data_IF_063647497177
#
_entry.id   IF_063647497177
#
_cell.length_a   1.000
_cell.length_b   1.000
_cell.length_c   1.000
_cell.angle_alpha   90.00
_cell.angle_beta   90.00
_cell.angle_gamma   90.00
#
_symmetry.space_group_name_H-M   'P 1'
#
loop_
_entity.id
_entity.type
_entity.pdbx_description
1 polymer ?
#
# COMPACT_ATOMS: atom_id res chain seq x y z
N UNK A 1 10.75 84.56 -19.58
CA UNK A 1 11.09 82.93 -19.88
C UNK A 1 10.32 82.39 -18.81
N UNK A 2 9.34 81.05 -18.84
CA UNK A 2 8.99 80.38 -17.87
C UNK A 2 9.88 79.42 -17.33
N UNK A 3 9.92 79.63 -15.67
CA UNK A 3 10.81 77.99 -15.32
C UNK A 3 9.47 77.78 -14.22
N UNK A 4 8.77 75.98 -14.92
CA UNK A 4 7.77 75.12 -13.87
C UNK A 4 8.79 74.44 -12.81
N UNK A 5 8.24 73.07 -12.47
CA UNK A 5 7.54 73.40 -11.07
C UNK A 5 8.02 72.77 -10.16
N UNK A 6 8.21 72.79 -9.22
CA UNK A 6 8.29 72.05 -7.62
C UNK A 6 8.34 70.72 -8.02
N UNK A 7 9.35 69.78 -7.38
CA UNK A 7 9.73 68.52 -7.23
C UNK A 7 8.66 67.91 -6.10
N UNK A 8 7.35 67.58 -6.75
CA UNK A 8 6.73 66.86 -5.72
C UNK A 8 7.50 65.52 -5.73
N UNK A 9 7.98 65.13 -4.17
CA UNK A 9 8.56 64.16 -3.31
C UNK A 9 8.12 62.63 -3.12
N UNK A 10 8.28 61.81 -4.52
CA UNK A 10 8.06 60.76 -4.40
C UNK A 10 7.86 60.30 -2.87
N UNK A 11 7.43 59.64 -2.29
CA UNK A 11 7.04 58.95 -1.36
C UNK A 11 7.06 57.79 -1.77
N UNK A 12 8.34 56.92 -1.73
CA UNK A 12 8.29 55.24 -1.74
C UNK A 12 7.57 54.58 -1.23
N UNK A 13 6.69 53.97 -1.52
CA UNK A 13 5.60 53.17 -1.09
C UNK A 13 6.57 52.18 -0.92
N UNK A 14 7.53 51.22 0.47
CA UNK A 14 7.97 49.94 0.53
C UNK A 14 7.46 49.32 -0.17
N UNK A 15 7.25 48.80 -1.89
CA UNK A 15 6.98 47.43 -2.21
C UNK A 15 7.58 46.47 -1.04
N UNK A 16 6.55 45.80 -0.01
CA UNK A 16 6.23 44.83 1.04
C UNK A 16 7.22 43.65 -0.27
N UNK A 17 8.32 42.84 -0.48
CA UNK A 17 8.75 41.74 -1.12
C UNK A 17 7.56 40.82 -0.53
N UNK A 18 6.75 40.80 -1.32
CA UNK A 18 5.67 39.34 -0.83
C UNK A 18 6.66 38.03 -1.11
N UNK A 19 7.52 37.63 -0.02
CA UNK A 19 7.71 35.89 -0.67
C UNK A 19 6.59 34.94 -0.38
N UNK A 20 6.47 34.92 -1.78
CA UNK A 20 5.69 34.30 -2.34
C UNK A 20 5.69 32.70 -1.98
N UNK A 21 6.27 32.88 -0.67
CA UNK A 21 6.74 31.30 -0.22
C UNK A 21 5.92 30.70 0.51
N UNK A 22 4.52 30.53 0.19
CA UNK A 22 3.35 29.70 0.79
C UNK A 22 3.75 28.46 1.04
N UNK A 23 3.88 28.02 1.98
CA UNK A 23 3.52 26.53 2.42
C UNK A 23 4.40 25.70 1.71
N UNK A 24 5.73 26.08 1.90
CA UNK A 24 6.73 24.25 2.04
C UNK A 24 6.30 23.32 2.42
N UNK A 25 5.86 22.30 1.66
CA UNK A 25 5.09 20.96 3.56
C UNK A 25 6.18 20.12 3.63
N UNK A 26 6.42 20.08 5.18
CA UNK A 26 7.16 19.43 5.64
C UNK A 26 6.83 17.89 6.34
N UNK A 27 6.54 17.29 5.48
CA UNK A 27 6.15 15.88 6.04
C UNK A 27 6.73 14.98 7.48
N UNK A 28 5.56 15.04 8.71
CA UNK A 28 6.67 14.79 9.74
C UNK A 28 7.55 13.39 9.34
N UNK A 29 8.57 13.13 10.64
CA UNK A 29 9.75 12.13 10.53
C UNK A 29 9.04 10.72 10.41
N UNK A 30 7.75 10.53 11.01
CA UNK A 30 7.42 9.50 11.05
C UNK A 30 6.02 8.98 10.15
N UNK A 31 5.87 9.75 9.50
CA UNK A 31 4.98 9.87 8.22
C UNK A 31 6.43 9.13 6.87
N UNK A 32 7.44 9.83 6.92
CA UNK A 32 8.31 9.46 6.35
C UNK A 32 8.87 8.10 6.36
N UNK A 33 8.97 7.88 7.16
CA UNK A 33 9.27 6.42 8.14
C UNK A 33 8.01 5.26 7.47
N UNK A 34 6.97 5.78 7.96
CA UNK A 34 5.84 4.68 7.58
C UNK A 34 5.73 4.23 6.10
N UNK A 35 6.01 5.68 5.12
CA UNK A 35 6.00 5.61 3.79
C UNK A 35 7.52 4.61 3.24
N UNK A 36 8.57 4.73 3.81
CA UNK A 36 9.67 4.11 3.51
C UNK A 36 9.42 2.22 3.58
N UNK A 37 9.19 2.17 5.15
CA UNK A 37 8.84 0.66 5.58
C UNK A 37 7.96 0.35 5.01
N UNK A 38 6.50 1.01 4.84
CA UNK A 38 5.54 0.30 4.02
C UNK A 38 5.65 -0.45 2.37
N UNK A 39 6.54 0.69 1.78
CA UNK A 39 7.11 0.81 0.20
C UNK A 39 7.79 -1.12 0.21
N UNK A 40 9.03 -0.66 1.33
CA UNK A 40 9.99 -1.67 1.40
C UNK A 40 8.53 -2.87 1.66
N UNK A 41 8.19 -3.54 2.39
CA UNK A 41 7.63 -4.49 3.00
C UNK A 41 6.49 -4.74 1.63
N UNK A 42 6.03 -3.99 1.02
CA UNK A 42 5.07 -4.25 -0.05
C UNK A 42 5.36 -4.19 -1.27
N UNK A 43 6.63 -3.71 -1.36
CA UNK A 43 7.23 -3.99 -2.88
C UNK A 43 8.26 -5.90 -2.50
N UNK A 44 8.16 -5.95 -1.30
CA UNK A 44 9.07 -7.03 -1.04
C UNK A 44 7.50 -8.45 -1.05
N UNK A 45 6.43 -8.46 -0.79
CA UNK A 45 5.10 -8.72 -0.72
C UNK A 45 4.69 -9.10 -2.44
N UNK A 46 4.70 -8.09 -2.99
CA UNK A 46 4.36 -8.12 -4.53
C UNK A 46 5.53 -8.93 -5.50
N UNK A 47 6.46 -8.59 -5.06
CA UNK A 47 7.94 -9.14 -5.50
C UNK A 47 7.89 -10.55 -5.47
N UNK A 48 7.43 -10.80 -4.20
CA UNK A 48 7.43 -12.51 -3.84
C UNK A 48 6.06 -13.40 -4.42
N UNK A 49 4.96 -12.35 -4.75
CA UNK A 49 3.97 -13.67 -5.48
C UNK A 49 4.11 -13.53 -7.00
N UNK A 50 4.70 -12.41 -7.27
CA UNK A 50 5.16 -12.18 -9.06
C UNK A 50 5.86 -12.91 -9.33
N UNK A 51 7.41 -12.99 -8.69
CA UNK A 51 7.82 -13.90 -8.83
C UNK A 51 7.62 -15.83 -9.10
N UNK A 52 6.69 -16.22 -8.24
CA UNK A 52 6.04 -17.00 -8.12
C UNK A 52 4.94 -17.32 -9.23
N UNK A 53 4.30 -16.81 -9.96
CA UNK A 53 3.34 -16.60 -10.93
C UNK A 53 4.09 -17.03 -11.87
N UNK A 54 5.23 -16.50 -12.50
CA UNK A 54 6.59 -16.56 -13.40
C UNK A 54 6.80 -18.14 -13.13
N UNK A 55 7.02 -18.54 -12.04
CA UNK A 55 7.25 -19.79 -12.05
C UNK A 55 6.22 -21.08 -12.06
N UNK A 56 5.17 -20.67 -12.11
CA UNK A 56 3.64 -21.31 -12.61
C UNK A 56 3.20 -21.32 -13.63
N UNK A 57 4.14 -20.50 -14.84
CA UNK A 57 3.82 -20.37 -15.95
C UNK A 57 5.20 -21.21 -17.07
N UNK A 58 5.99 -20.86 -16.32
CA UNK A 58 6.90 -22.04 -16.96
C UNK A 58 6.98 -23.47 -17.41
N UNK A 59 7.24 -24.10 -19.06
CA UNK A 59 7.19 -24.78 -19.19
C UNK A 59 7.74 -26.17 -18.24
N UNK A 60 7.40 -27.25 -18.08
CA UNK A 60 7.47 -28.42 -17.10
C UNK A 60 8.96 -28.78 -16.94
N UNK A 61 9.81 -28.11 -18.22
CA UNK A 61 11.42 -29.09 -18.35
C UNK A 61 12.22 -27.28 -17.78
N UNK A 62 11.17 -26.70 -18.28
CA UNK A 62 12.47 -24.94 -17.08
C UNK A 62 11.71 -25.34 -15.74
N UNK A 63 11.04 -25.96 -15.12
CA UNK A 63 10.60 -26.45 -13.98
C UNK A 63 11.28 -27.27 -13.01
N UNK A 64 11.94 -28.51 -13.93
CA UNK A 64 12.69 -28.95 -13.51
C UNK A 64 14.12 -28.60 -13.25
N UNK A 65 14.72 -28.17 -15.00
CA UNK A 65 15.73 -27.68 -14.12
C UNK A 65 16.09 -26.20 -13.02
N UNK A 66 15.50 -25.41 -12.97
CA UNK A 66 14.98 -24.47 -11.64
C UNK A 66 14.98 -25.48 -10.62
N UNK A 67 14.09 -26.35 -10.49
CA UNK A 67 14.15 -27.18 -8.85
C UNK A 67 15.66 -28.10 -9.03
N UNK A 68 16.41 -28.43 -10.21
CA UNK A 68 17.66 -29.18 -9.81
C UNK A 68 18.76 -28.29 -9.48
N UNK A 69 18.42 -26.89 -10.05
CA UNK A 69 19.38 -25.89 -9.69
C UNK A 69 19.54 -25.15 -8.17
N UNK A 70 17.91 -25.32 -7.58
CA UNK A 70 17.60 -24.74 -6.66
C UNK A 70 18.03 -25.85 -5.07
N UNK A 71 18.45 -27.36 -5.69
CA UNK A 71 18.86 -27.96 -4.58
C UNK A 71 19.99 -28.07 -4.22
N UNK A 72 21.24 -27.52 -4.99
CA UNK A 72 22.75 -27.57 -5.29
C UNK A 72 23.30 -26.46 -3.96
N UNK A 73 22.67 -25.97 -3.72
CA UNK A 73 22.92 -24.80 -2.66
C UNK A 73 22.39 -24.77 -1.56
N UNK A 74 22.11 -24.88 -0.44
CA UNK A 74 21.59 -25.08 0.96
C UNK A 74 20.32 -23.76 1.27
N UNK A 75 20.75 -23.00 -0.03
CA UNK A 75 19.77 -21.23 0.28
C UNK A 75 18.62 -21.30 -0.18
N UNK A 76 17.45 -22.41 0.09
CA UNK A 76 16.36 -22.20 -0.20
C UNK A 76 15.53 -21.65 0.49
N UNK A 77 14.92 -20.55 0.05
CA UNK A 77 14.46 -19.84 1.37
C UNK A 77 12.91 -21.30 1.42
N UNK A 78 12.60 -21.29 2.80
CA UNK A 78 12.07 -21.84 3.55
C UNK A 78 10.40 -21.64 2.27
N UNK A 79 10.36 -20.53 2.27
CA UNK A 79 8.86 -20.35 1.84
C UNK A 79 8.61 -20.91 0.29
N UNK A 80 9.45 -21.52 -0.54
CA UNK A 80 9.77 -21.79 -1.78
C UNK A 80 9.16 -23.18 -2.24
N UNK A 81 8.92 -23.70 -3.27
CA UNK A 81 8.58 -25.07 -3.40
C UNK A 81 9.50 -26.07 -2.77
N UNK A 82 8.77 -26.92 -1.84
CA UNK A 82 9.87 -27.87 -1.44
C UNK A 82 10.15 -27.42 0.66
N UNK A 83 10.19 -26.41 0.24
CA UNK A 83 10.73 -25.56 1.86
C UNK A 83 9.55 -26.20 2.83
N UNK A 84 9.78 -26.15 4.09
CA UNK A 84 9.39 -26.28 5.17
C UNK A 84 7.91 -24.89 5.37
N UNK A 85 7.89 -23.88 4.97
CA UNK A 85 7.31 -22.60 4.90
C UNK A 85 6.38 -22.44 3.50
N UNK A 86 6.53 -23.50 2.64
CA UNK A 86 5.74 -23.41 1.10
C UNK A 86 4.54 -23.34 1.02
N UNK A 87 3.44 -24.17 2.32
CA UNK A 87 2.22 -24.12 1.94
C UNK A 87 1.61 -22.68 2.17
N UNK A 88 2.50 -21.69 3.07
CA UNK A 88 1.57 -20.31 2.59
C UNK A 88 0.96 -19.83 1.82
N UNK A 89 1.64 -20.04 0.64
CA UNK A 89 1.31 -20.05 -0.72
C UNK A 89 1.30 -20.75 -2.11
N UNK A 90 0.20 -21.59 -1.25
CA UNK A 90 0.32 -23.11 -2.37
C UNK A 90 -0.10 -22.88 -3.97
N UNK A 91 0.59 -23.77 -4.48
CA UNK A 91 0.68 -23.58 -6.16
C UNK A 91 -0.90 -24.40 -6.42
N UNK A 92 -1.62 -24.71 -5.31
CA UNK A 92 -3.26 -25.09 -5.97
C UNK A 92 -4.44 -23.93 -6.20
N UNK A 93 -4.22 -22.50 -5.62
CA UNK A 93 -4.93 -21.51 -6.16
C UNK A 93 -4.48 -21.04 -7.46
N UNK A 94 -3.18 -21.11 -7.97
CA UNK A 94 -2.90 -20.67 -9.64
C UNK A 94 -3.50 -21.67 -10.11
N UNK A 95 -3.53 -22.70 -9.92
CA UNK A 95 -4.59 -24.23 -10.82
C UNK A 95 -5.52 -24.01 -10.83
N UNK A 96 -6.51 -23.49 -9.93
CA UNK A 96 -7.62 -22.85 -9.74
C UNK A 96 -8.52 -21.78 -10.36
N UNK A 97 -7.42 -21.36 -10.69
CA UNK A 97 -7.23 -19.63 -11.48
C UNK A 97 -8.05 -18.87 -10.21
N UNK A 98 -8.00 -18.76 -9.35
CA UNK A 98 -8.66 -17.77 -8.33
C UNK A 98 -7.63 -16.60 -8.30
N UNK A 99 -8.03 -15.33 -8.58
CA UNK A 99 -7.13 -14.57 -9.30
C UNK A 99 -7.25 -13.42 -7.88
N UNK A 100 -7.68 -13.95 -6.32
CA UNK A 100 -7.45 -12.69 -5.39
C UNK A 100 -6.31 -12.88 -4.92
N UNK A 101 -5.00 -13.11 -4.61
CA UNK A 101 -3.95 -13.25 -4.17
C UNK A 101 -2.69 -12.30 -5.41
N UNK A 102 -3.32 -12.65 -6.86
CA UNK A 102 -2.32 -11.94 -7.59
C UNK A 102 -3.11 -10.63 -7.92
N UNK A 103 -4.48 -10.22 -7.72
CA UNK A 103 -4.96 -9.18 -7.66
C UNK A 103 -4.48 -7.94 -6.49
N UNK A 104 -4.14 -8.92 -5.10
CA UNK A 104 -3.70 -8.02 -3.97
C UNK A 104 -2.39 -7.41 -4.42
N UNK A 105 -1.65 -8.29 -5.07
CA UNK A 105 -0.05 -8.39 -5.48
C UNK A 105 -0.23 -7.06 -6.54
N UNK A 106 -0.91 -6.84 -7.53
CA UNK A 106 -0.52 -5.79 -8.17
C UNK A 106 -1.20 -4.61 -8.01
N UNK A 107 -2.05 -4.45 -7.13
CA UNK A 107 -2.34 -3.38 -6.03
C UNK A 107 -1.42 -2.65 -5.24
N UNK A 108 -0.54 -4.02 -4.56
CA UNK A 108 0.97 -3.24 -3.62
C UNK A 108 1.59 -2.50 -4.86
N UNK A 109 1.55 -3.04 -5.92
CA UNK A 109 2.35 -2.38 -7.21
C UNK A 109 2.29 -0.83 -7.35
N UNK A 110 0.77 -0.58 -7.33
CA UNK A 110 -0.19 0.81 -7.37
C UNK A 110 0.76 1.14 -6.07
N UNK A 111 0.20 0.62 -5.01
CA UNK A 111 0.98 1.22 -3.80
C UNK A 111 2.27 1.52 -3.16
N UNK A 112 3.18 0.66 -3.97
CA UNK A 112 4.49 1.44 -4.12
C UNK A 112 4.79 2.14 -4.60
N UNK A 113 4.36 2.72 -6.05
CA UNK A 113 4.60 3.76 -6.96
C UNK A 113 3.83 5.08 -6.32
N UNK A 114 2.76 5.10 -5.48
CA UNK A 114 2.00 6.19 -5.23
C UNK A 114 3.05 6.49 -3.55
N UNK A 115 3.70 5.41 -2.81
CA UNK A 115 4.48 5.87 -1.99
C UNK A 115 5.99 6.09 -2.00
N UNK A 116 6.45 6.10 -3.35
CA UNK A 116 7.60 6.59 -3.53
C UNK A 116 7.71 7.54 -4.19
N UNK A 117 5.82 8.50 -5.15
CA UNK A 117 5.94 9.19 -5.15
C UNK A 117 5.28 10.73 -4.26
N UNK A 118 4.83 9.82 -3.21
CA UNK A 118 4.58 10.66 -2.18
C UNK A 118 6.41 11.37 -1.44
N UNK A 119 7.02 9.92 -1.41
CA UNK A 119 8.43 10.30 -0.64
C UNK A 119 9.34 11.92 -2.10
N UNK A 120 9.07 11.16 -2.81
CA UNK A 120 9.77 12.52 -3.77
C UNK A 120 9.46 13.62 -3.92
N UNK A 121 8.01 13.88 -3.61
CA UNK A 121 6.89 15.56 -3.41
C UNK A 121 7.45 15.56 -2.31
N UNK A 122 7.28 15.37 -1.00
CA UNK A 122 7.87 14.98 0.29
C UNK A 122 9.23 15.88 0.53
N UNK A 123 10.19 14.94 -0.44
CA UNK A 123 11.57 15.89 -0.50
C UNK A 123 11.71 17.06 -0.73
N UNK A 124 10.59 17.28 -2.14
CA UNK A 124 10.59 18.40 -2.64
C UNK A 124 9.85 19.05 -1.79
N UNK A 125 9.37 19.13 -0.88
CA UNK A 125 8.15 20.22 -0.05
C UNK A 125 7.08 20.38 -1.02
N UNK A 126 6.65 19.63 -1.66
CA UNK A 126 5.44 20.20 -2.83
C UNK A 126 4.73 19.95 -1.70
N UNK A 127 3.58 20.96 -2.09
CA UNK A 127 1.84 20.94 -1.32
C UNK A 127 1.19 19.36 -2.09
N UNK A 128 1.95 19.43 -3.34
CA UNK A 128 1.16 18.07 -3.80
C UNK A 128 1.36 16.66 -3.43
N UNK A 129 2.31 16.89 -2.17
CA UNK A 129 2.99 15.67 -1.54
C UNK A 129 1.70 15.24 -0.58
N UNK A 130 1.11 16.13 -0.16
CA UNK A 130 -0.08 15.73 1.03
C UNK A 130 -1.68 15.09 0.16
N UNK A 131 -1.70 15.11 -0.78
CA UNK A 131 -2.90 14.80 -1.90
C UNK A 131 -2.30 13.54 -2.30
N UNK A 132 -1.15 13.18 -2.94
CA UNK A 132 -0.54 11.79 -3.48
C UNK A 132 -0.34 10.75 -2.03
N UNK A 133 -0.02 11.48 -0.61
CA UNK A 133 -0.06 10.69 0.39
C UNK A 133 -1.63 10.74 0.71
N UNK A 134 -2.30 11.26 0.95
CA UNK A 134 -4.05 11.01 1.07
C UNK A 134 -4.54 9.97 0.17
N UNK A 135 -4.19 9.98 -0.97
CA UNK A 135 -4.56 8.64 -2.45
C UNK A 135 -3.88 7.26 -1.90
N UNK A 136 -2.74 7.18 -1.30
CA UNK A 136 -1.72 6.11 -1.32
C UNK A 136 -3.13 5.37 0.01
N UNK A 137 -2.44 6.29 1.02
CA UNK A 137 -3.01 5.70 2.41
C UNK A 137 -5.13 5.24 2.26
N UNK A 138 -5.50 6.03 1.63
CA UNK A 138 -6.69 6.03 1.43
C UNK A 138 -6.72 4.49 0.42
N UNK A 139 -6.77 4.23 -0.49
CA UNK A 139 -6.59 3.44 -1.40
C UNK A 139 -5.78 1.71 -0.82
N UNK A 140 -4.61 2.01 0.35
CA UNK A 140 -4.03 0.68 1.12
C UNK A 140 -5.17 0.65 2.32
N UNK A 141 -5.95 1.26 3.21
CA UNK A 141 -7.07 1.03 3.89
C UNK A 141 -8.18 0.04 2.94
N UNK A 142 -8.51 1.39 1.91
CA UNK A 142 -9.79 0.50 1.26
C UNK A 142 -9.56 -0.69 1.00
N UNK A 143 -8.28 -1.31 0.15
CA UNK A 143 -7.62 -2.69 0.01
C UNK A 143 -7.50 -3.49 0.55
N UNK A 144 -7.43 -3.18 1.76
CA UNK A 144 -6.90 -4.12 3.37
C UNK A 144 -8.26 -4.59 3.51
N UNK A 145 -8.98 -3.61 3.74
CA UNK A 145 -10.59 -3.66 4.01
C UNK A 145 -11.22 -4.88 3.35
N UNK A 146 -11.35 -4.90 1.81
CA UNK A 146 -11.73 -5.75 0.91
C UNK A 146 -11.42 -7.02 1.20
N UNK A 147 -9.46 -6.98 1.50
CA UNK A 147 -9.68 -8.69 1.60
C UNK A 147 -10.20 -9.17 2.59
N UNK A 148 -10.23 -8.17 4.30
CA UNK A 148 -10.94 -8.75 4.67
C UNK A 148 -12.31 -8.92 4.61
N UNK A 149 -12.98 -8.55 3.92
CA UNK A 149 -14.41 -8.40 3.23
C UNK A 149 -14.26 -9.93 2.24
N UNK A 150 -13.70 -9.93 1.43
CA UNK A 150 -13.49 -10.68 0.71
C UNK A 150 -13.27 -12.48 1.30
N UNK A 151 -12.16 -12.48 2.38
CA UNK A 151 -11.80 -13.95 2.76
C UNK A 151 -13.38 -13.90 4.03
N UNK A 152 -14.09 -12.75 4.81
CA UNK A 152 -15.19 -13.22 5.24
C UNK A 152 -16.33 -13.85 4.80
N UNK A 153 -16.57 -12.93 3.41
CA UNK A 153 -17.73 -13.21 2.35
C UNK A 153 -16.88 -15.01 1.95
N UNK A 154 -16.06 -15.47 1.65
CA UNK A 154 -15.41 -16.67 1.76
C UNK A 154 -15.74 -17.54 2.78
N UNK A 155 -16.29 -17.50 3.91
CA UNK A 155 -16.29 -17.98 5.27
C UNK A 155 -15.06 -18.32 5.89
N UNK A 156 -14.33 -17.37 5.49
CA UNK A 156 -12.54 -17.73 6.23
C UNK A 156 -12.21 -18.72 5.86
N UNK A 157 -12.41 -19.57 4.71
CA UNK A 157 -11.98 -20.40 4.24
C UNK A 157 -10.29 -20.49 3.16
N UNK A 158 -9.64 -18.83 3.23
CA UNK A 158 -8.41 -18.74 3.04
C UNK A 158 -7.68 -18.22 3.80
N UNK A 159 -8.33 -18.19 5.15
CA UNK A 159 -7.01 -18.18 6.00
C UNK A 159 -7.10 -18.81 7.50
N UNK A 160 -8.90 -19.07 7.67
CA UNK A 160 -9.13 -19.57 9.23
C UNK A 160 -10.49 -20.81 8.67
N UNK A 161 -10.02 -22.22 9.31
CA UNK A 161 -11.34 -22.78 9.21
C UNK A 161 -11.69 -23.19 10.58
N UNK A 162 -12.54 -22.10 11.40
CA UNK A 162 -14.18 -22.67 12.54
C UNK A 162 -14.84 -24.02 12.47
N UNK A 163 -15.23 -24.37 13.39
CA UNK A 163 -16.11 -25.58 13.13
C UNK A 163 -17.85 -24.86 12.94
N UNK A 164 -18.13 -23.80 12.15
CA UNK A 164 -18.74 -23.67 11.86
C UNK A 164 -19.22 -23.11 10.02
N UNK A 165 -17.38 -22.87 9.77
CA UNK A 165 -17.17 -22.60 8.36
C UNK A 165 -17.86 -23.89 7.41
N UNK A 166 -17.69 -25.09 8.17
CA UNK A 166 -18.51 -26.58 7.64
C UNK A 166 -19.76 -25.96 7.36
N UNK A 167 -20.71 -25.34 7.66
CA UNK A 167 -21.68 -25.07 7.72
C UNK A 167 -22.25 -24.14 6.20
N UNK A 168 -21.06 -23.49 5.71
CA UNK A 168 -21.17 -22.95 4.44
C UNK A 168 -20.52 -23.41 3.63
N UNK A 169 -19.69 -24.46 4.08
CA UNK A 169 -18.79 -25.36 3.12
C UNK A 169 -19.50 -26.71 3.10
N UNK A 170 -20.40 -26.51 2.19
CA UNK A 170 -21.40 -27.76 2.12
C UNK A 170 -20.70 -29.02 1.95
N UNK A 171 -19.69 -29.68 1.14
CA UNK A 171 -18.85 -30.44 0.51
C UNK A 171 -17.09 -30.80 1.09
N UNK A 172 -17.01 -31.78 1.21
CA UNK A 172 -15.33 -32.18 1.42
C UNK A 172 -14.48 -31.85 0.31
N UNK A 173 -15.19 -31.36 -1.08
CA UNK A 173 -14.83 -30.81 -2.16
C UNK A 173 -14.57 -29.32 -2.31
N UNK A 174 -15.40 -29.01 -1.64
CA UNK A 174 -15.55 -27.00 -1.02
C UNK A 174 -14.51 -26.63 -0.36
N UNK A 175 -14.17 -27.79 0.70
CA UNK A 175 -12.92 -27.94 1.56
C UNK A 175 -11.85 -27.77 1.03
N UNK A 176 -11.36 -28.79 0.45
CA UNK A 176 -10.22 -29.28 -0.79
C UNK A 176 -9.69 -27.76 -1.60
N UNK A 177 -11.60 -26.92 -1.97
CA UNK A 177 -10.97 -25.71 -3.05
C UNK A 177 -10.14 -24.52 -2.43
N UNK A 178 -10.32 -24.86 -0.59
CA UNK A 178 -9.30 -23.69 -0.04
C UNK A 178 -8.36 -24.56 0.62
N UNK A 179 -7.34 -24.47 0.01
CA UNK A 179 -6.15 -25.31 -0.01
C UNK A 179 -5.21 -24.40 0.98
N UNK A 180 -5.07 -23.41 1.15
CA UNK A 180 -4.87 -22.06 2.46
C UNK A 180 -5.08 -22.42 3.80
N UNK A 181 -6.72 -22.74 4.01
CA UNK A 181 -7.10 -22.54 5.28
C UNK A 181 -6.62 -23.85 6.25
N UNK A 182 -5.40 -24.01 6.65
CA UNK A 182 -5.13 -24.83 7.77
C UNK A 182 -4.21 -24.02 8.66
N UNK A 183 -4.59 -22.72 9.18
CA UNK A 183 -3.80 -21.77 9.88
C UNK A 183 -4.63 -22.06 11.63
N UNK A 184 -4.30 -22.52 12.81
CA UNK A 184 -4.62 -22.19 13.91
C UNK A 184 -5.31 -21.02 14.22
N UNK A 185 -6.15 -20.67 14.71
CA UNK A 185 -6.67 -19.43 15.20
C UNK A 185 -5.65 -18.53 15.04
N UNK A 186 -5.20 -19.22 16.34
CA UNK A 186 -3.43 -18.43 16.92
C UNK A 186 -2.94 -17.84 15.57
N UNK A 187 -2.17 -18.91 15.00
CA UNK A 187 -1.61 -18.34 13.55
C UNK A 187 -2.04 -17.49 12.87
N UNK A 188 -3.80 -17.61 12.61
CA UNK A 188 -4.27 -16.64 11.80
C UNK A 188 -4.05 -15.47 12.61
N UNK A 189 -4.61 -14.92 13.73
CA UNK A 189 -4.44 -14.00 14.47
C UNK A 189 -2.93 -12.83 14.12
N UNK A 190 -1.88 -13.54 14.61
CA UNK A 190 -0.82 -13.07 14.58
C UNK A 190 -0.18 -12.91 13.23
N UNK A 191 -0.54 -13.98 12.25
CA UNK A 191 0.12 -13.66 11.15
C UNK A 191 -0.62 -13.12 9.83
N UNK A 192 -2.22 -13.06 10.12
CA UNK A 192 -2.92 -12.19 9.37
C UNK A 192 -4.11 -10.99 9.83
N UNK A 193 -4.54 -11.11 10.87
CA UNK A 193 -4.99 -10.04 11.59
C UNK A 193 -4.48 -9.18 12.19
N UNK A 194 -3.15 -9.68 12.95
CA UNK A 194 -2.43 -8.34 13.00
C UNK A 194 -1.64 -7.62 12.13
N UNK A 195 -0.91 -8.30 11.09
CA UNK A 195 -0.24 -7.27 10.39
C UNK A 195 -1.57 -6.66 9.25
N UNK A 196 -2.11 -7.30 9.07
CA UNK A 196 -3.48 -6.42 7.78
C UNK A 196 -4.19 -5.42 8.89
N UNK A 197 -4.69 -5.80 10.17
CA UNK A 197 -4.75 -4.40 11.14
C UNK A 197 -4.38 -3.20 11.04
N UNK A 198 -2.94 -3.40 11.25
CA UNK A 198 -1.70 -1.83 10.87
C UNK A 198 -1.92 -1.44 9.67
N UNK A 199 -2.33 -2.31 9.47
CA UNK A 199 -2.06 -1.72 7.75
C UNK A 199 -3.86 -1.43 7.38
N UNK A 200 -4.82 -1.26 7.96
CA UNK A 200 -5.64 -0.23 7.86
C UNK A 200 -5.39 0.82 8.90
N UNK A 201 -5.48 0.29 10.37
CA UNK A 201 -5.30 1.38 11.45
C UNK A 201 -4.22 2.50 11.03
N UNK A 202 -2.82 2.77 10.58
CA UNK A 202 -1.89 3.27 10.19
C UNK A 202 -2.35 4.22 8.69
N UNK A 203 -2.31 3.64 8.33
CA UNK A 203 -3.38 4.34 6.67
C UNK A 203 -4.95 5.19 6.69
N UNK A 204 -5.31 4.97 7.82
CA UNK A 204 -6.92 5.44 7.98
C UNK A 204 -6.22 6.62 8.89
N UNK A 205 -5.26 6.44 9.91
CA UNK A 205 -5.15 7.82 10.68
C UNK A 205 -4.32 8.76 9.86
N UNK A 206 -3.13 8.29 9.49
CA UNK A 206 -2.96 8.91 7.87
C UNK A 206 -3.48 9.61 6.83
N UNK A 207 -4.92 8.93 6.52
CA UNK A 207 -5.72 9.49 5.83
C UNK A 207 -6.76 10.95 6.60
N UNK A 208 -6.86 10.44 7.89
CA UNK A 208 -7.59 11.46 8.37
C UNK A 208 -6.26 12.87 8.57
N UNK A 209 -5.37 12.83 8.75
CA UNK A 209 -3.98 13.93 8.83
C UNK A 209 -4.21 14.56 7.73
N UNK A 210 -3.87 13.55 6.77
CA UNK A 210 -3.88 14.33 4.90
C UNK A 210 -5.09 15.06 4.84
N UNK A 211 -6.22 14.75 4.98
CA UNK A 211 -7.50 15.25 4.80
C UNK A 211 -7.79 16.05 5.50
N UNK A 212 -7.38 16.30 6.49
CA UNK A 212 -7.69 17.75 7.74
C UNK A 212 -6.47 18.72 7.22
N UNK A 213 -5.26 18.45 6.79
CA UNK A 213 -4.52 19.56 5.87
C UNK A 213 -4.93 20.07 4.81
N UNK A 214 -5.73 19.25 3.92
CA UNK A 214 -6.55 19.30 2.37
C UNK A 214 -7.21 20.68 3.24
N UNK A 215 -8.51 20.20 4.45
CA UNK A 215 -9.65 20.64 4.39
C UNK A 215 -9.34 22.16 5.17
N UNK A 216 -7.93 22.26 5.90
CA UNK A 216 -6.98 23.34 6.33
C UNK A 216 -6.89 24.47 5.12
N UNK A 217 -5.92 24.11 3.88
CA UNK A 217 -5.62 24.71 3.02
C UNK A 217 -7.06 25.15 2.33
N UNK A 218 -7.94 24.28 1.92
CA UNK A 218 -9.13 24.92 1.48
C UNK A 218 -10.10 25.92 1.80
N UNK A 219 -9.80 25.95 3.18
CA UNK A 219 -10.58 27.21 3.98
C UNK A 219 -9.46 28.26 3.78
N UNK A 220 -8.46 28.40 3.97
CA UNK A 220 -7.59 29.18 3.77
C UNK A 220 -7.73 30.06 2.91
N UNK A 221 -7.69 29.01 1.64
CA UNK A 221 -7.77 29.59 0.44
C UNK A 221 -9.06 30.48 0.08
N UNK A 222 -10.23 29.73 0.74
CA UNK A 222 -11.80 30.26 0.69
C UNK A 222 -11.92 31.89 1.44
N UNK A 223 -11.18 31.88 2.09
CA UNK A 223 -11.43 33.21 3.27
C UNK A 223 -10.18 34.42 2.58
N UNK A 224 -8.82 34.00 1.73
CA UNK A 224 -8.55 35.06 1.06
C UNK A 224 -9.13 35.30 -0.30
N UNK A 225 -10.02 34.74 -1.19
CA UNK A 225 -11.23 35.33 -2.17
C UNK A 225 -12.02 36.28 -1.30
N UNK A 226 -12.46 36.03 -0.36
CA UNK A 226 -13.51 37.01 0.06
C UNK A 226 -12.73 38.40 0.63
N UNK A 227 -11.56 38.47 1.06
CA UNK A 227 -11.07 39.92 0.89
C UNK A 227 -10.21 40.52 -0.13
#
# INVERSE_FOLDING_TARGET
MPSNPMASSGHLVPHASRSNGGAVYSAPTWVACWFIISTVLVAWDTGFVLMRLVELRAPVRARRANQRQLHVGGDRPRSFRGGDLHWLWSPGAFARKEGFTSAQAIMNIVESILNLAYLALAGQKSPVAVLVGFTAVVMTAAKTVLYWLVDQQSGWASTFVTRSSSLLCRTAADLASYDSGHNTPRDWFWLFAVPNGAWIVFPTLLAFMFGSEIARSLRLAAKQKVL
#
